data_IF_608451956372
#
_entry.id   IF_608451956372
#
_cell.length_a   1.000
_cell.length_b   1.000
_cell.length_c   1.000
_cell.angle_alpha   90.00
_cell.angle_beta   90.00
_cell.angle_gamma   90.00
#
_symmetry.space_group_name_H-M   'P 1'
#
loop_
_entity.id
_entity.type
_entity.pdbx_description
1 polymer ?
#
# COMPACT_ATOMS: atom_id res chain seq x y z
N UNK A 1 -25.70 31.35 41.33
CA UNK A 1 -25.64 30.44 42.66
C UNK A 1 -25.61 29.04 42.56
N UNK A 2 -24.58 28.40 42.66
CA UNK A 2 -24.44 26.68 43.04
C UNK A 2 -23.09 25.79 42.38
N UNK A 3 -21.80 26.71 42.66
CA UNK A 3 -20.91 25.54 42.11
C UNK A 3 -21.05 23.97 43.49
N UNK A 4 -20.87 22.95 42.08
CA UNK A 4 -20.58 21.94 43.16
C UNK A 4 -18.90 21.46 42.74
N UNK A 5 -17.81 21.37 42.96
CA UNK A 5 -16.36 20.32 42.45
C UNK A 5 -16.23 18.89 42.84
N UNK A 6 -15.48 18.34 42.35
CA UNK A 6 -14.89 17.40 42.84
C UNK A 6 -14.87 15.86 42.82
N UNK A 7 -13.82 14.99 42.36
CA UNK A 7 -13.85 14.13 41.78
C UNK A 7 -12.29 13.40 41.33
N UNK A 8 -11.26 13.89 41.78
CA UNK A 8 -10.18 13.25 41.40
C UNK A 8 -10.02 11.56 42.08
N UNK A 9 -9.80 10.97 41.40
CA UNK A 9 -9.41 10.07 42.43
C UNK A 9 -7.86 8.59 40.81
N UNK A 10 -6.90 8.92 41.55
CA UNK A 10 -5.87 8.45 40.92
C UNK A 10 -5.69 7.01 41.18
N UNK A 11 -5.06 6.33 40.14
CA UNK A 11 -4.67 4.99 40.04
C UNK A 11 -3.33 4.72 39.48
N UNK A 12 -2.45 4.56 40.99
CA UNK A 12 -1.17 4.40 40.84
C UNK A 12 -0.44 2.72 40.52
N UNK A 13 -0.18 2.29 39.38
CA UNK A 13 0.42 1.43 38.89
C UNK A 13 1.99 0.63 39.21
N UNK A 14 1.73 -0.26 39.83
CA UNK A 14 2.82 -0.62 40.63
C UNK A 14 3.71 -1.17 39.65
N UNK A 15 4.87 -1.55 39.70
CA UNK A 15 5.94 -2.01 39.06
C UNK A 15 6.09 -3.20 39.75
N UNK A 16 6.07 -4.79 38.81
CA UNK A 16 6.57 -6.31 39.35
C UNK A 16 7.66 -6.34 38.53
N UNK A 17 8.75 -6.17 39.34
CA UNK A 17 10.49 -6.97 38.43
C UNK A 17 10.22 -8.10 39.12
N UNK A 18 10.18 -9.38 37.99
CA UNK A 18 10.37 -10.59 37.99
C UNK A 18 12.01 -10.93 37.34
N UNK A 19 12.71 -11.59 38.18
CA UNK A 19 14.31 -11.87 37.79
C UNK A 19 14.42 -12.58 37.01
N UNK A 20 15.56 -12.78 35.85
CA UNK A 20 16.14 -13.31 35.20
C UNK A 20 16.90 -14.91 36.13
N UNK A 21 16.84 -16.09 35.41
CA UNK A 21 17.40 -17.45 35.50
C UNK A 21 17.77 -17.77 34.91
N UNK A 22 19.44 -17.88 35.14
CA UNK A 22 20.20 -18.28 33.65
C UNK A 22 20.12 -19.77 34.00
N UNK A 23 20.53 -20.81 32.82
CA UNK A 23 20.28 -21.54 32.73
C UNK A 23 21.59 -22.37 31.50
N UNK A 24 22.59 -22.73 31.95
CA UNK A 24 23.97 -23.15 31.66
C UNK A 24 23.75 -24.51 31.12
N UNK A 25 24.03 -24.96 29.69
CA UNK A 25 23.82 -26.07 29.31
C UNK A 25 24.33 -26.53 28.07
N UNK A 26 25.39 -27.53 28.37
CA UNK A 26 26.38 -28.09 28.11
C UNK A 26 26.26 -28.40 26.81
N UNK A 27 27.35 -28.32 25.84
CA UNK A 27 27.49 -28.68 24.49
C UNK A 27 28.34 -30.30 24.28
N UNK A 28 27.78 -30.82 24.14
CA UNK A 28 27.89 -32.25 23.47
C UNK A 28 28.31 -32.15 22.04
N UNK A 29 29.88 -32.60 21.91
CA UNK A 29 30.41 -32.69 20.79
C UNK A 29 30.22 -34.21 20.29
N UNK A 30 30.17 -34.07 18.70
CA UNK A 30 29.48 -35.48 17.97
C UNK A 30 30.50 -35.25 16.87
N UNK A 31 31.52 -36.58 16.69
CA UNK A 31 32.21 -36.84 15.96
C UNK A 31 32.01 -37.39 14.71
N UNK A 32 32.34 -37.03 13.72
CA UNK A 32 32.69 -38.48 12.37
C UNK A 32 31.11 -38.66 11.43
N UNK A 33 31.47 -38.00 10.44
CA UNK A 33 30.78 -37.84 9.27
C UNK A 33 31.85 -37.85 8.07
N UNK A 34 31.74 -39.21 7.05
CA UNK A 34 32.82 -38.91 6.10
C UNK A 34 32.68 -37.83 5.09
N UNK A 35 33.19 -37.60 4.28
CA UNK A 35 33.22 -36.28 3.16
C UNK A 35 33.12 -37.30 2.23
N UNK A 36 32.01 -37.23 1.41
CA UNK A 36 31.46 -37.66 -0.18
C UNK A 36 31.60 -36.76 -0.83
N UNK A 37 32.83 -36.51 -1.31
CA UNK A 37 32.53 -35.27 -2.37
C UNK A 37 31.98 -35.37 -3.94
N UNK A 38 30.94 -35.87 -3.96
CA UNK A 38 30.90 -36.17 -5.30
C UNK A 38 30.45 -34.49 -6.07
N UNK A 39 31.18 -34.68 -7.37
CA UNK A 39 31.11 -32.96 -8.40
C UNK A 39 29.79 -33.40 -8.94
N UNK A 40 28.51 -32.19 -8.53
CA UNK A 40 28.14 -32.02 -8.74
C UNK A 40 27.96 -30.67 -9.89
N UNK A 41 27.42 -31.04 -10.95
CA UNK A 41 27.69 -29.76 -12.47
C UNK A 41 27.02 -28.72 -11.82
N UNK A 42 27.79 -27.71 -11.96
CA UNK A 42 27.52 -26.20 -12.42
C UNK A 42 26.08 -26.41 -13.22
N UNK A 43 25.04 -26.50 -12.59
CA UNK A 43 23.74 -25.76 -13.45
C UNK A 43 23.71 -24.64 -13.00
N UNK A 44 23.94 -23.93 -14.59
CA UNK A 44 23.89 -23.09 -14.44
C UNK A 44 22.05 -21.81 -14.85
N UNK A 45 22.01 -21.72 -13.06
CA UNK A 45 21.20 -20.52 -12.71
C UNK A 45 21.19 -19.76 -13.67
N UNK A 46 20.25 -19.91 -14.89
CA UNK A 46 19.68 -19.19 -15.79
C UNK A 46 18.56 -17.84 -14.45
N UNK A 47 19.33 -16.46 -14.17
CA UNK A 47 19.01 -15.92 -13.60
C UNK A 47 17.48 -15.13 -14.45
N UNK A 48 16.64 -16.15 -14.36
CA UNK A 48 15.21 -15.15 -15.03
C UNK A 48 15.06 -13.74 -14.11
N UNK A 49 15.83 -12.68 -15.04
CA UNK A 49 15.39 -11.17 -15.14
C UNK A 49 13.73 -10.88 -14.75
N UNK A 50 13.12 -11.49 -13.73
CA UNK A 50 12.03 -11.02 -13.51
C UNK A 50 11.61 -9.49 -13.91
N UNK A 51 10.77 -9.97 -15.19
CA UNK A 51 10.29 -8.68 -16.22
C UNK A 51 9.75 -7.26 -14.61
N UNK A 52 10.14 -6.32 -14.64
CA UNK A 52 9.48 -5.57 -13.75
C UNK A 52 7.74 -5.67 -13.13
N UNK A 53 7.53 -5.83 -12.06
CA UNK A 53 6.13 -6.28 -12.14
C UNK A 53 5.59 -5.03 -11.61
N UNK A 54 4.75 -4.03 -12.40
CA UNK A 54 4.06 -2.88 -11.72
C UNK A 54 2.77 -3.29 -11.28
N UNK A 55 2.48 -2.95 -10.53
CA UNK A 55 0.90 -2.93 -10.05
C UNK A 55 0.18 -1.70 -9.90
N UNK A 56 -0.98 -2.25 -9.93
CA UNK A 56 -2.26 -0.85 -8.99
C UNK A 56 -2.53 -1.35 -8.07
N UNK A 57 -3.00 -0.33 -7.05
CA UNK A 57 -3.15 -0.61 -5.87
C UNK A 57 -4.68 0.62 -5.03
N UNK A 58 -5.45 -0.13 -4.34
CA UNK A 58 -6.36 0.56 -4.57
C UNK A 58 -7.06 0.30 -2.83
N UNK A 59 -7.54 1.35 -1.81
CA UNK A 59 -8.34 0.62 -0.92
C UNK A 59 -9.72 1.37 -0.50
N UNK A 60 -10.51 1.04 0.10
CA UNK A 60 -11.47 1.55 0.56
C UNK A 60 -12.04 1.40 1.74
N UNK A 61 -12.40 2.38 2.52
CA UNK A 61 -12.63 2.50 3.74
C UNK A 61 -13.84 2.87 4.58
N UNK A 62 -14.24 2.61 5.84
CA UNK A 62 -15.49 3.47 6.27
C UNK A 62 -15.68 5.12 6.01
N UNK A 63 -14.65 5.94 5.89
CA UNK A 63 -15.10 7.04 5.62
C UNK A 63 -13.53 7.90 5.38
N UNK A 64 -13.24 8.86 5.77
CA UNK A 64 -11.62 9.44 5.23
C UNK A 64 -11.20 9.86 6.72
N UNK A 65 -11.74 10.25 8.24
CA UNK A 65 -10.97 10.28 8.93
C UNK A 65 -10.26 9.27 9.62
N UNK A 66 -9.46 10.20 10.60
CA UNK A 66 -8.07 8.56 10.86
C UNK A 66 -8.76 7.67 12.28
N UNK A 67 -9.63 7.30 12.44
CA UNK A 67 -10.34 6.20 12.86
C UNK A 67 -11.04 5.24 11.84
N UNK A 68 -11.35 5.78 10.54
CA UNK A 68 -11.71 5.08 9.80
C UNK A 68 -11.15 3.93 9.01
N UNK A 69 -11.75 2.61 9.28
CA UNK A 69 -10.83 1.40 8.61
C UNK A 69 -11.09 0.79 7.54
N UNK A 70 -9.62 0.77 6.80
CA UNK A 70 -9.77 0.15 5.92
C UNK A 70 -10.77 -1.64 5.74
N UNK A 71 -11.89 -1.04 4.81
CA UNK A 71 -13.05 -2.12 4.35
C UNK A 71 -11.97 -3.62 3.11
N UNK A 72 -11.78 -3.16 2.58
CA UNK A 72 -10.94 -3.83 1.14
C UNK A 72 -9.86 -3.30 0.98
N UNK A 73 -8.95 -3.73 0.45
CA UNK A 73 -7.47 -3.41 0.16
C UNK A 73 -7.48 -4.24 -1.43
N UNK A 74 -7.29 -3.70 -2.40
CA UNK A 74 -6.88 -4.71 -3.51
C UNK A 74 -5.93 -4.34 -4.36
N UNK A 75 -4.80 -5.44 -5.03
CA UNK A 75 -3.87 -5.04 -5.88
C UNK A 75 -4.03 -6.05 -7.34
N UNK A 76 -4.12 -5.05 -8.15
CA UNK A 76 -4.12 -5.45 -9.24
C UNK A 76 -2.72 -5.35 -10.04
N UNK A 77 -2.95 -6.52 -11.51
CA UNK A 77 -1.93 -6.65 -11.96
C UNK A 77 -2.04 -7.14 -13.63
N UNK A 78 -1.44 -7.31 -14.90
CA UNK A 78 -2.01 -7.86 -16.12
C UNK A 78 -1.57 -9.48 -15.64
N UNK A 79 -0.95 -9.92 -14.83
CA UNK A 79 -0.77 -11.75 -14.40
C UNK A 79 -1.19 -12.07 -13.12
N UNK A 80 -1.67 -10.76 -12.06
CA UNK A 80 -1.89 -11.27 -10.52
C UNK A 80 -2.68 -10.57 -10.40
N UNK A 81 -3.76 -11.02 -9.15
CA UNK A 81 -4.52 -9.84 -8.05
C UNK A 81 -4.45 -10.56 -6.99
N UNK A 82 -4.70 -9.49 -6.11
CA UNK A 82 -5.20 -10.01 -4.22
C UNK A 82 -6.34 -8.91 -3.68
N UNK A 83 -6.94 -9.40 -2.96
CA UNK A 83 -7.78 -8.73 -2.42
C UNK A 83 -7.80 -9.32 -1.44
N UNK A 84 -7.99 -8.36 0.21
CA UNK A 84 -8.26 -9.18 1.21
C UNK A 84 -9.23 -7.80 1.93
N UNK A 85 -9.92 -8.39 2.85
CA UNK A 85 -11.25 -7.77 3.56
C UNK A 85 -10.83 -7.61 4.88
N UNK A 86 -11.53 -6.30 5.61
CA UNK A 86 -11.25 -6.21 7.28
C UNK A 86 -11.73 -7.46 7.72
N UNK A 87 -10.69 -8.18 9.13
CA UNK A 87 -10.72 -9.04 9.54
C UNK A 87 -10.34 -10.39 9.09
N UNK A 88 -9.71 -10.17 7.32
CA UNK A 88 -8.46 -11.26 7.01
C UNK A 88 -7.34 -11.13 6.99
N UNK A 89 -6.66 -11.63 6.67
CA UNK A 89 -5.11 -11.46 6.75
C UNK A 89 -4.89 -10.98 5.26
N UNK A 90 -4.19 -9.53 5.60
CA UNK A 90 -3.72 -9.07 4.11
C UNK A 90 -2.05 -9.40 3.35
N UNK A 91 -1.53 -10.15 4.19
CA UNK A 91 -0.49 -11.00 3.56
C UNK A 91 -0.54 -10.95 1.76
N UNK A 92 -1.45 -11.45 1.18
CA UNK A 92 -1.10 -11.35 -0.49
C UNK A 92 -0.88 -9.94 -0.91
N UNK A 93 -1.82 -8.89 -0.27
CA UNK A 93 -1.92 -7.88 -0.75
C UNK A 93 -0.63 -6.89 -0.47
N UNK A 94 0.02 -7.10 0.48
CA UNK A 94 1.88 -6.62 1.43
C UNK A 94 2.77 -7.37 0.10
N UNK A 95 2.25 -8.61 0.09
CA UNK A 95 3.69 -9.55 -0.58
C UNK A 95 3.73 -9.04 -2.29
N UNK A 96 2.29 -8.63 -2.86
CA UNK A 96 2.30 -7.97 -3.97
C UNK A 96 2.93 -6.66 -4.31
N UNK A 97 2.58 -5.77 -3.19
CA UNK A 97 3.06 -4.40 -2.78
C UNK A 97 4.49 -4.43 -2.71
N UNK A 98 5.02 -5.27 -1.57
CA UNK A 98 6.48 -5.46 -1.23
C UNK A 98 7.39 -6.21 -2.55
N UNK A 99 7.25 -6.46 -3.71
CA UNK A 99 7.44 -7.54 -4.31
C UNK A 99 7.24 -6.52 -5.67
N UNK A 100 6.48 -5.98 -6.04
CA UNK A 100 6.43 -4.56 -6.94
C UNK A 100 7.55 -4.32 -7.14
N UNK A 101 7.78 -3.61 -8.65
CA UNK A 101 8.75 -2.25 -8.58
C UNK A 101 8.37 -1.14 -8.83
N UNK A 102 6.81 -1.35 -8.99
CA UNK A 102 6.47 0.30 -9.65
C UNK A 102 4.84 -0.25 -8.73
N UNK A 103 4.14 0.95 -7.89
CA UNK A 103 3.29 0.90 -7.50
C UNK A 103 2.18 2.07 -8.31
N UNK A 104 0.94 1.71 -9.03
CA UNK A 104 0.40 2.81 -9.20
C UNK A 104 -0.93 3.05 -8.32
N UNK A 105 -0.94 4.37 -8.08
CA UNK A 105 -2.46 4.34 -7.12
C UNK A 105 -2.64 5.95 -7.11
N UNK A 106 -4.08 6.32 -6.83
CA UNK A 106 -4.29 7.64 -6.62
C UNK A 106 -4.48 8.24 -5.64
N UNK A 107 -3.69 9.05 -4.99
CA UNK A 107 -3.57 9.37 -3.87
C UNK A 107 -2.87 8.80 -2.55
N UNK A 108 -2.68 7.83 -3.13
CA UNK A 108 -2.09 6.52 -1.97
C UNK A 108 -1.27 6.72 -1.16
N UNK A 109 0.00 7.96 -1.88
CA UNK A 109 0.61 8.12 -0.79
C UNK A 109 0.40 9.21 0.26
N UNK A 110 -0.84 9.92 0.32
CA UNK A 110 -1.37 10.42 1.01
C UNK A 110 -2.49 9.85 1.85
N UNK A 111 -2.85 8.72 1.21
CA UNK A 111 -4.14 8.16 1.90
C UNK A 111 -3.97 6.32 1.79
N UNK A 112 -3.86 6.23 0.82
CA UNK A 112 -3.95 4.22 1.15
C UNK A 112 -2.74 3.66 1.79
N UNK A 113 -1.39 4.03 1.36
CA UNK A 113 -0.55 3.83 2.18
C UNK A 113 -0.38 3.77 3.38
N UNK A 114 0.00 4.89 3.80
CA UNK A 114 -0.28 5.23 5.43
C UNK A 114 -1.41 4.17 6.03
N UNK A 115 -2.69 4.45 5.82
CA UNK A 115 -3.58 3.95 6.38
C UNK A 115 -3.94 2.14 5.89
N UNK A 116 -3.31 1.54 5.04
CA UNK A 116 -2.81 -0.20 5.05
C UNK A 116 -1.77 -0.13 5.91
N UNK A 117 -0.89 0.21 5.82
CA UNK A 117 0.65 0.38 6.84
C UNK A 117 0.09 0.43 8.41
N UNK A 118 -0.90 1.09 8.68
CA UNK A 118 -1.32 1.40 10.31
C UNK A 118 -2.62 0.36 10.28
N UNK A 119 -3.03 -0.23 9.57
CA UNK A 119 -4.08 -1.55 9.92
C UNK A 119 -3.09 -2.88 9.60
N UNK A 120 -1.95 -2.99 9.11
CA UNK A 120 -1.06 -3.95 9.05
C UNK A 120 -0.15 -3.96 10.33
N UNK A 121 -0.08 -2.92 10.98
CA UNK A 121 1.03 -2.63 12.43
C UNK A 121 2.50 -2.15 11.58
N UNK A 122 2.43 -1.68 10.61
CA UNK A 122 3.38 -1.80 9.42
C UNK A 122 4.21 -0.39 9.96
N UNK A 123 5.37 -0.30 10.52
CA UNK A 123 6.03 0.90 10.88
C UNK A 123 6.99 1.83 10.14
N UNK A 124 7.10 1.33 8.61
CA UNK A 124 7.43 2.71 7.81
C UNK A 124 6.93 2.17 6.22
N UNK A 125 6.68 2.77 5.53
CA UNK A 125 6.18 2.73 4.25
C UNK A 125 6.98 3.70 2.77
N UNK A 126 8.31 3.53 3.58
CA UNK A 126 8.91 4.31 2.69
C UNK A 126 9.82 3.89 1.57
N UNK A 127 9.77 2.52 1.79
CA UNK A 127 10.21 1.22 0.21
C UNK A 127 8.69 1.41 -0.43
N UNK A 128 7.57 1.28 -0.21
CA UNK A 128 6.60 1.74 -1.06
C UNK A 128 6.42 2.83 -1.78
N UNK A 129 6.54 4.19 -0.72
CA UNK A 129 6.75 5.48 -1.73
C UNK A 129 7.67 5.70 -2.57
N UNK A 130 8.63 5.29 -2.66
CA UNK A 130 9.83 5.30 -3.79
C UNK A 130 9.48 4.63 -5.14
N UNK A 131 8.58 3.48 -4.75
CA UNK A 131 8.67 3.06 -5.93
C UNK A 131 6.82 3.39 -6.24
N UNK A 132 6.56 3.98 -5.97
CA UNK A 132 4.85 4.69 -6.27
C UNK A 132 4.71 5.94 -7.48
N UNK A 133 4.18 5.27 -8.34
CA UNK A 133 3.88 6.57 -9.17
C UNK A 133 2.09 7.12 -9.15
N UNK A 134 2.21 8.31 -8.66
CA UNK A 134 0.56 8.84 -8.09
C UNK A 134 0.07 10.12 -8.66
N UNK A 135 -0.18 10.14 -9.68
CA UNK A 135 -0.86 10.87 -10.40
C UNK A 135 -1.10 12.36 -9.55
N UNK A 136 -2.00 12.40 -8.57
CA UNK A 136 -2.46 13.71 -7.82
C UNK A 136 -1.31 13.71 -6.97
N UNK A 137 -0.81 13.19 -6.24
CA UNK A 137 0.49 13.69 -5.71
C UNK A 137 1.18 14.41 -6.39
N UNK A 138 2.01 14.05 -7.81
CA UNK A 138 2.55 14.66 -8.70
C UNK A 138 1.96 15.65 -8.65
N UNK A 139 1.18 16.11 -9.34
CA UNK A 139 -0.23 17.26 -9.77
C UNK A 139 0.17 18.88 -8.61
N UNK A 140 0.15 17.63 -7.50
CA UNK A 140 0.02 18.71 -6.31
C UNK A 140 1.08 19.40 -6.13
N UNK A 141 2.02 18.21 -6.22
CA UNK A 141 3.83 18.66 -5.68
C UNK A 141 4.53 19.46 -6.40
N UNK A 142 4.07 18.82 -8.07
CA UNK A 142 5.09 19.81 -9.08
C UNK A 142 4.34 21.25 -9.36
N UNK A 143 3.40 20.65 -9.36
CA UNK A 143 2.61 22.63 -9.94
C UNK A 143 1.84 23.50 -8.95
N UNK A 144 2.40 23.08 -7.85
CA UNK A 144 1.52 23.67 -6.25
C UNK A 144 0.36 23.87 -6.43
N UNK A 145 -0.54 22.72 -6.75
CA UNK A 145 -2.14 22.76 -7.26
C UNK A 145 -2.53 22.61 -5.35
N UNK A 146 -2.82 23.08 -4.53
CA UNK A 146 -3.95 22.79 -3.69
C UNK A 146 -5.04 22.26 -4.03
N UNK A 147 -5.48 22.10 -5.24
CA UNK A 147 -6.58 21.43 -5.46
C UNK A 147 -7.42 20.02 -4.82
N UNK A 148 -8.83 19.69 -5.58
CA UNK A 148 -9.10 18.18 -5.57
C UNK A 148 -9.66 17.58 -6.70
N UNK A 149 -8.44 17.32 -7.55
CA UNK A 149 -8.35 16.08 -8.63
C UNK A 149 -9.33 14.75 -8.63
N UNK A 150 -10.62 14.38 -8.96
CA UNK A 150 -11.08 13.50 -8.95
C UNK A 150 -10.27 12.08 -10.05
N UNK A 151 -10.24 10.85 -9.35
CA UNK A 151 -9.64 10.13 -10.60
C UNK A 151 -10.18 10.12 -12.16
N UNK A 152 -11.56 9.83 -12.17
CA UNK A 152 -12.61 10.05 -12.96
C UNK A 152 -12.54 11.56 -13.95
N UNK A 153 -11.80 12.40 -13.74
CA UNK A 153 -11.72 13.25 -13.96
C UNK A 153 -10.59 13.23 -15.07
N UNK A 154 -8.98 12.46 -14.78
CA UNK A 154 -8.38 12.50 -15.19
C UNK A 154 -8.32 11.41 -16.17
N UNK A 155 -9.08 10.40 -15.72
CA UNK A 155 -9.29 9.32 -16.88
C UNK A 155 -10.09 9.86 -18.24
N UNK A 156 -11.10 10.64 -17.69
CA UNK A 156 -11.97 10.99 -18.68
C UNK A 156 -10.86 12.11 -19.74
N UNK A 157 -10.35 13.04 -19.07
CA UNK A 157 -9.34 13.68 -19.68
C UNK A 157 -7.97 13.01 -20.62
N UNK A 158 -7.86 11.78 -20.43
CA UNK A 158 -6.92 11.01 -20.79
C UNK A 158 -7.72 9.77 -21.80
N UNK A 159 -8.73 9.96 -22.17
CA UNK A 159 -8.94 9.02 -23.08
C UNK A 159 -9.85 7.56 -22.61
N UNK A 160 -9.84 7.48 -21.34
CA UNK A 160 -10.09 6.05 -20.71
C UNK A 160 -11.89 6.13 -20.08
N UNK A 161 -12.01 5.42 -19.96
CA UNK A 161 -13.60 5.22 -19.46
C UNK A 161 -14.12 5.49 -18.18
N UNK A 162 -15.19 6.38 -17.59
CA UNK A 162 -15.25 6.63 -16.62
C UNK A 162 -15.35 5.53 -15.73
N UNK A 163 -15.24 5.60 -14.79
CA UNK A 163 -14.96 4.75 -13.22
C UNK A 163 -16.83 5.13 -12.92
N UNK A 164 -17.55 3.49 -12.65
CA UNK A 164 -18.66 3.36 -12.53
C UNK A 164 -18.59 4.09 -10.54
N UNK A 165 -19.17 4.75 -10.21
CA UNK A 165 -19.45 5.24 -8.89
C UNK A 165 -18.66 5.54 -8.59
N UNK A 166 -18.99 6.10 -6.81
CA UNK A 166 -18.31 6.69 -6.02
C UNK A 166 -17.64 6.05 -4.82
N UNK A 167 -16.75 6.92 -4.05
CA UNK A 167 -16.63 6.42 -2.88
C UNK A 167 -17.29 6.11 -1.48
N UNK A 168 -18.30 6.85 -2.01
CA UNK A 168 -20.02 6.65 -0.61
C UNK A 168 -20.85 5.47 -1.06
N UNK A 169 -20.22 5.29 -2.29
CA UNK A 169 -20.76 3.83 -2.78
C UNK A 169 -20.21 2.20 -2.62
N UNK A 170 -19.06 2.41 -2.04
CA UNK A 170 -18.33 1.47 -1.39
C UNK A 170 -18.77 1.63 -0.10
N UNK A 171 -19.07 2.48 0.86
CA UNK A 171 -19.40 2.56 2.06
C UNK A 171 -20.35 1.78 2.20
N UNK A 172 -21.69 1.88 1.41
CA UNK A 172 -23.11 1.27 1.52
C UNK A 172 -22.35 0.01 0.88
N UNK A 173 -21.82 -0.51 -0.10
CA UNK A 173 -21.88 -2.29 -0.21
C UNK A 173 -21.03 -2.85 0.85
N UNK A 174 -19.87 -1.94 1.72
CA UNK A 174 -19.69 -2.44 2.97
C UNK A 174 -20.86 -2.99 3.86
N UNK A 175 -21.85 -1.83 4.76
CA UNK A 175 -22.61 -1.25 4.93
C UNK A 175 -23.63 -2.74 4.97
N UNK A 176 -23.84 -3.13 3.90
CA UNK A 176 -24.70 -4.26 2.87
C UNK A 176 -24.28 -5.26 3.52
N UNK A 177 -22.86 -5.39 3.74
CA UNK A 177 -22.31 -6.88 3.67
C UNK A 177 -22.18 -7.44 1.83
N UNK A 178 -21.98 -6.19 1.18
CA UNK A 178 -21.69 -6.90 -0.24
C UNK A 178 -20.59 -7.19 -0.59
N UNK A 179 -19.93 -7.76 -0.17
CA UNK A 179 -18.05 -8.02 -0.53
C UNK A 179 -17.86 -8.25 -1.83
N UNK A 180 -18.45 -9.05 -2.56
CA UNK A 180 -18.55 -8.84 -3.79
C UNK A 180 -18.53 -7.63 -5.01
N UNK A 181 -19.13 -6.53 -4.73
CA UNK A 181 -19.44 -5.57 -5.46
C UNK A 181 -18.50 -4.59 -4.61
N UNK A 182 -18.46 -4.65 -3.40
CA UNK A 182 -17.14 -3.86 -2.97
C UNK A 182 -15.12 -3.98 -3.51
N UNK A 183 -15.69 -5.44 -3.68
CA UNK A 183 -13.99 -5.93 -3.94
C UNK A 183 -14.03 -5.24 -5.81
N UNK A 184 -15.39 -5.85 -6.20
CA UNK A 184 -15.19 -5.70 -8.07
C UNK A 184 -14.90 -3.79 -8.01
N UNK A 185 -15.41 -3.09 -6.94
CA UNK A 185 -15.67 -1.58 -6.90
C UNK A 185 -13.85 -0.94 -6.93
N UNK A 186 -13.51 -1.58 -5.77
CA UNK A 186 -12.08 -1.38 -5.50
C UNK A 186 -10.54 -1.53 -6.44
N UNK A 187 -11.23 -3.02 -6.78
CA UNK A 187 -10.03 -3.57 -8.32
C UNK A 187 -10.67 -3.04 -9.40
N UNK A 188 -11.67 -2.42 -9.66
CA UNK A 188 -12.05 -1.33 -10.56
C UNK A 188 -10.59 -0.25 -10.72
N UNK A 189 -10.94 0.22 -9.82
CA UNK A 189 -10.13 1.39 -9.08
C UNK A 189 -8.65 1.07 -9.02
N UNK A 190 -8.07 0.15 -8.72
CA UNK A 190 -6.32 -0.07 -8.83
C UNK A 190 -6.56 -0.42 -10.41
N UNK A 191 -6.98 -1.27 -11.24
CA UNK A 191 -7.00 -1.64 -12.18
C UNK A 191 -6.94 -0.19 -13.42
N UNK A 192 -7.66 0.71 -13.32
CA UNK A 192 -7.94 1.76 -14.31
C UNK A 192 -6.98 2.81 -13.58
N UNK A 193 -6.52 3.29 -12.14
CA UNK A 193 -5.20 4.12 -11.90
C UNK A 193 -3.93 3.27 -12.92
N UNK A 194 -3.62 2.14 -12.52
CA UNK A 194 -2.57 1.13 -13.37
C UNK A 194 -2.87 1.67 -14.55
N UNK A 195 -3.97 1.38 -15.26
CA UNK A 195 -3.85 1.46 -17.03
C UNK A 195 -3.63 3.41 -17.28
N UNK A 196 -4.07 4.08 -16.17
CA UNK A 196 -3.67 5.59 -16.15
C UNK A 196 -2.03 5.94 -16.19
N UNK A 197 -1.46 4.80 -15.29
CA UNK A 197 0.05 5.56 -15.03
C UNK A 197 1.15 4.71 -16.03
N UNK A 198 0.41 3.43 -16.96
CA UNK A 198 1.09 3.03 -17.73
C UNK A 198 1.07 4.02 -19.37
N UNK A 199 0.38 5.39 -19.34
CA UNK A 199 0.21 6.18 -19.93
C UNK A 199 1.62 6.94 -20.45
N UNK A 200 2.22 7.10 -19.22
CA UNK A 200 3.67 7.91 -18.97
C UNK A 200 3.52 9.38 -18.74
N UNK A 201 2.06 9.60 -19.59
CA UNK A 201 2.08 11.48 -19.65
C UNK A 201 0.31 11.48 -19.20
N UNK A 202 -0.04 12.22 -18.45
CA UNK A 202 -1.47 12.20 -18.68
C UNK A 202 -1.96 13.82 -18.59
N UNK A 203 -2.76 14.43 -19.87
CA UNK A 203 -3.25 15.33 -19.76
C UNK A 203 -4.16 15.42 -18.20
N UNK A 204 -3.88 16.75 -17.98
CA UNK A 204 -5.17 17.46 -16.65
C UNK A 204 -5.16 19.11 -16.70
N UNK A 205 -6.39 19.28 -16.68
CA UNK A 205 -7.37 20.53 -17.31
C UNK A 205 -6.94 20.56 -18.88
N UNK A 206 -7.08 22.10 -19.46
CA UNK A 206 -7.25 22.23 -21.06
C UNK A 206 -5.51 22.19 -21.26
N UNK A 207 -4.76 22.43 -20.43
CA UNK A 207 -3.45 23.23 -21.23
C UNK A 207 -1.93 22.71 -20.26
N UNK A 208 -2.38 21.45 -19.75
CA UNK A 208 -1.40 20.85 -18.34
C UNK A 208 -1.23 19.44 -18.80
N UNK A 209 0.06 18.25 -19.46
CA UNK A 209 0.56 17.98 -18.88
C UNK A 209 1.64 17.29 -18.29
N UNK A 210 1.71 16.31 -17.89
CA UNK A 210 2.17 15.84 -16.21
C UNK A 210 2.89 14.43 -16.85
N UNK A 211 4.10 14.86 -17.21
CA UNK A 211 4.76 13.25 -16.91
C UNK A 211 5.39 12.51 -16.13
N UNK A 212 4.55 11.71 -16.04
CA UNK A 212 4.81 10.90 -14.91
C UNK A 212 6.32 9.76 -14.57
N UNK A 213 6.62 9.55 -15.45
CA UNK A 213 8.07 9.09 -15.51
C UNK A 213 9.24 10.43 -15.09
N UNK A 214 9.36 11.00 -15.94
CA UNK A 214 10.07 12.07 -15.80
C UNK A 214 10.00 13.02 -14.13
N UNK A 215 8.90 12.92 -13.68
CA UNK A 215 9.05 13.63 -12.59
C UNK A 215 9.36 12.82 -11.28
N UNK A 216 9.28 11.21 -11.64
CA UNK A 216 9.88 10.27 -10.77
C UNK A 216 11.27 10.43 -10.54
N UNK A 217 12.11 10.39 -11.96
CA UNK A 217 13.32 10.52 -11.94
C UNK A 217 13.85 11.68 -11.59
N UNK A 218 13.43 12.95 -11.94
CA UNK A 218 13.99 13.81 -11.16
C UNK A 218 13.41 14.49 -9.40
N UNK A 219 13.04 13.73 -9.06
CA UNK A 219 12.55 13.11 -7.36
C UNK A 219 13.57 12.10 -7.04
N UNK A 220 14.16 11.58 -7.16
CA UNK A 220 15.33 10.40 -7.01
C UNK A 220 17.01 11.12 -7.45
N UNK A 221 17.19 12.17 -8.48
CA UNK A 221 18.45 12.91 -8.40
C UNK A 221 18.56 13.97 -7.71
N UNK A 222 17.59 14.77 -7.09
CA UNK A 222 17.35 15.72 -6.13
C UNK A 222 18.32 14.96 -4.48
N UNK A 223 18.12 13.70 -4.28
CA UNK A 223 18.39 13.36 -2.91
C UNK A 223 19.74 12.84 -3.05
N UNK A 224 20.98 13.03 -3.89
CA UNK A 224 22.45 12.99 -3.90
C UNK A 224 22.95 14.04 -2.97
#
# INVERSE_FOLDING_TARGET
MGQQRRGEEGSTCTHSRHGAQHREGEAKRIEGVPHNVSSASADSVEAHTATPTAVGFDIETTGIDEHDIVTVACVWSPTAQATCFYGEDFTPVLEMLDNATLIHTFNGIEFDLPRLAKHCGRLSIANWVRKTVDPLYLIRHTMGFGGCIKLNELLVANGFEPKSGSGLQAIQFWNEGNRKALSSYCMDDARLTYELCESRSIAWGSQWRVHLWESRVMRFAGER
#
